data_IF_239866648588
#
_entry.id   IF_239866648588
#
_cell.length_a   1.000
_cell.length_b   1.000
_cell.length_c   1.000
_cell.angle_alpha   90.00
_cell.angle_beta   90.00
_cell.angle_gamma   90.00
#
_symmetry.space_group_name_H-M   'P 1'
#
loop_
_entity.id
_entity.type
_entity.pdbx_description
1 polymer ?
#
# COMPACT_ATOMS: atom_id res chain seq x y z
N UNK A 1 -8.69 1.55 2.02
CA UNK A 1 -9.05 1.67 3.70
C UNK A 1 -9.78 3.02 3.68
N UNK A 2 -11.22 2.84 3.32
CA UNK A 2 -11.70 4.94 3.65
C UNK A 2 -11.56 4.81 5.03
N UNK A 3 -11.25 5.44 6.09
CA UNK A 3 -11.85 5.93 7.02
C UNK A 3 -13.08 6.26 7.00
N UNK A 4 -13.82 5.72 7.72
CA UNK A 4 -15.22 6.46 7.84
C UNK A 4 -15.08 7.73 8.97
N UNK A 5 -14.30 8.69 7.78
CA UNK A 5 -14.63 10.49 8.11
C UNK A 5 -15.10 10.61 7.14
N UNK A 6 -15.60 10.57 6.59
CA UNK A 6 -16.46 11.23 5.57
C UNK A 6 -17.41 12.12 6.05
N UNK A 7 -17.91 11.83 7.22
CA UNK A 7 -18.74 13.04 7.98
C UNK A 7 -17.96 14.35 8.61
N UNK A 8 -16.39 14.07 8.92
CA UNK A 8 -16.12 15.18 9.77
C UNK A 8 -15.23 15.89 8.36
N UNK A 9 -15.24 15.24 7.22
CA UNK A 9 -14.01 15.82 5.71
C UNK A 9 -15.36 16.55 4.62
N UNK A 10 -16.69 16.16 4.93
CA UNK A 10 -17.73 16.25 3.56
C UNK A 10 -16.92 17.43 2.42
N UNK A 11 -16.67 18.39 2.93
CA UNK A 11 -16.29 19.27 1.85
C UNK A 11 -14.29 19.17 1.80
N UNK A 12 -14.05 18.23 2.47
CA UNK A 12 -12.46 18.73 2.29
C UNK A 12 -11.73 17.32 1.62
N UNK A 13 -12.06 17.04 0.46
CA UNK A 13 -11.52 15.74 0.08
C UNK A 13 -10.14 15.83 -0.08
N UNK A 14 -9.62 16.88 -0.46
CA UNK A 14 -8.07 16.74 -0.52
C UNK A 14 -7.07 16.47 1.28
N UNK A 15 -8.12 16.89 2.31
CA UNK A 15 -7.25 16.40 3.35
C UNK A 15 -7.57 15.15 3.76
N UNK A 16 -8.76 14.56 3.43
CA UNK A 16 -9.17 13.41 3.57
C UNK A 16 -8.44 12.46 3.15
N UNK A 17 -8.22 12.60 1.59
CA UNK A 17 -6.86 11.96 0.82
C UNK A 17 -5.13 12.13 1.56
N UNK A 18 -5.12 13.02 2.26
CA UNK A 18 -3.72 13.13 2.88
C UNK A 18 -4.05 12.07 4.12
N UNK A 19 -5.04 11.91 4.83
CA UNK A 19 -5.15 11.24 5.92
C UNK A 19 -4.99 10.18 5.69
N UNK A 20 -6.06 9.50 4.74
CA UNK A 20 -5.78 8.10 3.74
C UNK A 20 -4.44 7.92 3.39
N UNK A 21 -3.30 8.81 2.65
CA UNK A 21 -2.21 8.73 2.25
C UNK A 21 -1.01 8.39 3.44
N UNK A 22 -1.05 9.22 4.47
CA UNK A 22 -0.33 8.73 5.70
C UNK A 22 -0.70 7.87 6.50
N UNK A 23 -1.63 7.26 6.62
CA UNK A 23 -2.25 6.00 7.20
C UNK A 23 -1.42 4.85 6.51
N UNK A 24 -1.90 4.81 5.39
CA UNK A 24 -1.40 4.13 4.29
C UNK A 24 -0.05 3.94 4.51
N UNK A 25 0.76 5.26 4.35
CA UNK A 25 2.10 5.00 3.91
C UNK A 25 2.88 4.44 5.43
N UNK A 26 2.21 4.85 6.53
CA UNK A 26 2.80 3.74 7.77
C UNK A 26 2.50 2.77 7.59
N UNK A 27 1.37 2.04 7.27
CA UNK A 27 1.08 0.92 7.43
C UNK A 27 1.70 -0.45 7.18
N UNK A 28 2.08 -1.52 8.10
CA UNK A 28 2.84 -2.72 8.18
C UNK A 28 2.43 -3.00 6.76
N UNK A 29 0.78 -3.34 6.36
CA UNK A 29 0.93 -4.17 5.23
C UNK A 29 -0.27 -3.17 4.39
N UNK A 30 -0.04 -3.37 3.20
CA UNK A 30 -1.01 -2.38 2.39
C UNK A 30 -2.00 -2.92 1.38
N UNK A 31 -3.58 -3.00 1.72
CA UNK A 31 -4.03 -3.55 0.60
C UNK A 31 -5.03 -2.41 -0.58
N UNK A 32 -4.23 -2.41 -1.72
CA UNK A 32 -5.37 -1.22 -2.43
C UNK A 32 -6.28 -1.92 -3.21
N UNK A 33 -7.33 -1.06 -2.97
CA UNK A 33 -8.96 -1.14 -3.53
C UNK A 33 -8.82 -0.59 -5.17
N UNK A 34 -8.25 0.42 -5.81
CA UNK A 34 -8.18 1.06 -6.57
C UNK A 34 -6.60 1.30 -7.14
N UNK A 35 -6.61 1.35 -8.59
CA UNK A 35 -5.18 2.03 -9.41
C UNK A 35 -5.28 3.24 -9.14
N UNK A 36 -4.40 4.27 -9.62
CA UNK A 36 -4.38 5.23 -10.55
C UNK A 36 -3.05 6.34 -9.52
N UNK A 37 -2.86 7.52 -9.49
CA UNK A 37 -2.29 7.87 -9.22
C UNK A 37 -1.44 8.21 -7.79
N UNK A 38 -2.70 8.44 -6.57
CA UNK A 38 -2.68 8.07 -5.54
C UNK A 38 -1.74 6.48 -4.94
N UNK A 39 -2.38 5.17 -5.82
CA UNK A 39 -1.53 3.89 -5.71
C UNK A 39 0.19 3.88 -6.34
N UNK A 40 0.32 4.52 -7.17
CA UNK A 40 1.40 5.29 -7.53
C UNK A 40 3.03 5.79 -6.72
N UNK A 41 1.97 6.89 -6.56
CA UNK A 41 2.98 8.18 -5.41
C UNK A 41 2.92 6.72 -4.25
N UNK A 42 1.97 6.59 -3.44
CA UNK A 42 2.08 5.42 -2.15
C UNK A 42 3.16 4.74 -2.35
N UNK A 43 2.97 4.16 -3.43
CA UNK A 43 3.82 2.64 -3.69
C UNK A 43 5.31 3.39 -3.69
N UNK A 44 5.67 3.90 -4.73
CA UNK A 44 6.84 4.71 -4.54
C UNK A 44 7.68 5.17 -3.04
N UNK A 45 6.91 5.83 -2.51
CA UNK A 45 6.98 6.27 -1.29
C UNK A 45 7.50 5.21 -0.10
N UNK A 46 6.26 4.62 -0.32
CA UNK A 46 6.85 3.37 0.54
C UNK A 46 8.33 2.71 0.13
N UNK A 47 8.68 2.30 -1.08
CA UNK A 47 9.51 2.01 -1.47
C UNK A 47 10.80 2.91 -1.06
N UNK A 48 10.76 3.92 -1.27
CA UNK A 48 11.67 4.88 -0.96
C UNK A 48 12.28 4.77 0.91
N UNK A 49 11.00 4.90 1.85
CA UNK A 49 11.07 4.78 2.90
C UNK A 49 11.26 3.71 3.31
N UNK A 50 10.97 2.64 3.16
CA UNK A 50 11.09 1.27 3.53
C UNK A 50 12.19 0.25 3.04
N UNK A 51 13.08 0.94 1.74
CA UNK A 51 13.99 0.49 1.27
C UNK A 51 13.32 -0.91 0.13
N UNK A 52 12.16 -0.86 -0.20
CA UNK A 52 11.17 -1.89 -0.68
C UNK A 52 10.62 -3.08 -0.15
N UNK A 53 11.27 -2.96 1.68
CA UNK A 53 10.33 -4.10 2.51
C UNK A 53 8.84 -3.81 2.57
N UNK A 54 8.28 -2.80 2.41
CA UNK A 54 6.82 -2.78 2.78
C UNK A 54 6.10 -3.70 1.69
N UNK A 55 4.91 -4.03 2.90
CA UNK A 55 4.18 -4.93 1.89
C UNK A 55 3.06 -4.63 2.03
N UNK A 56 3.01 -4.79 0.15
CA UNK A 56 1.65 -4.56 -0.30
C UNK A 56 0.93 -6.04 -1.26
N UNK A 57 -0.06 -6.57 -0.52
CA UNK A 57 -1.36 -7.57 -1.17
C UNK A 57 -2.07 -6.39 -1.83
N UNK A 58 -1.95 -7.41 -3.19
CA UNK A 58 -2.93 -7.00 -4.37
C UNK A 58 -4.03 -8.34 -4.60
N UNK A 59 -5.35 -8.54 -4.11
CA UNK A 59 -5.85 -9.23 -4.57
C UNK A 59 -6.43 -9.49 -5.97
N UNK A 60 -6.74 -10.50 -6.36
CA UNK A 60 -7.22 -10.83 -7.22
C UNK A 60 -9.18 -9.95 -7.67
N UNK A 61 -9.68 -8.92 -8.14
CA UNK A 61 -10.43 -8.16 -7.89
C UNK A 61 -11.82 -8.98 -8.52
N UNK A 62 -11.56 -9.73 -9.78
CA UNK A 62 -12.22 -10.40 -9.95
C UNK A 62 -12.77 -11.95 -9.10
N UNK A 63 -11.94 -12.49 -8.72
CA UNK A 63 -12.45 -13.33 -8.02
C UNK A 63 -13.02 -12.66 -6.38
N UNK A 64 -12.14 -11.67 -6.04
CA UNK A 64 -12.66 -11.55 -4.71
C UNK A 64 -14.65 -10.98 -4.83
N UNK A 65 -14.41 -9.95 -6.13
CA UNK A 65 -15.90 -9.79 -6.35
C UNK A 65 -17.07 -11.07 -6.23
N UNK A 66 -16.69 -12.62 -6.86
CA UNK A 66 -17.42 -13.61 -7.12
C UNK A 66 -16.95 -14.06 -5.75
N UNK A 67 -15.89 -14.08 -4.86
CA UNK A 67 -16.41 -14.44 -3.18
C UNK A 67 -17.47 -13.66 -2.53
N UNK A 68 -17.86 -12.50 -2.77
CA UNK A 68 -18.35 -11.73 -2.14
C UNK A 68 -19.92 -12.01 -2.76
N UNK A 69 -20.19 -12.57 -3.79
CA UNK A 69 -21.49 -12.67 -4.47
C UNK A 69 -22.33 -14.05 -3.48
N UNK A 70 -21.54 -14.50 -3.18
CA UNK A 70 -22.25 -15.91 -2.40
C UNK A 70 -22.45 -15.18 -0.35
N UNK A 71 -23.62 -15.13 -0.23
CA UNK A 71 -23.73 -15.39 1.00
C UNK A 71 -23.62 -16.14 1.88
N UNK A 72 -23.39 -17.32 1.35
CA UNK A 72 -23.11 -18.59 2.68
C UNK A 72 -21.52 -19.16 2.44
N UNK A 73 -20.29 -18.08 2.19
CA UNK A 73 -19.14 -18.09 2.31
C UNK A 73 -18.66 -18.13 3.73
N UNK A 74 -18.72 -19.51 4.66
CA UNK A 74 -17.77 -19.70 5.74
C UNK A 74 -16.57 -18.76 5.68
N UNK A 75 -16.13 -18.03 7.05
CA UNK A 75 -15.13 -17.21 7.53
C UNK A 75 -14.11 -18.35 6.84
N UNK A 76 -13.97 -19.38 7.14
CA UNK A 76 -12.44 -20.30 7.38
C UNK A 76 -12.44 -20.66 5.39
N UNK A 77 -13.65 -20.51 4.40
CA UNK A 77 -13.79 -20.99 3.13
C UNK A 77 -12.99 -19.30 2.92
N UNK A 78 -13.85 -18.38 2.86
CA UNK A 78 -13.29 -17.04 2.82
C UNK A 78 -11.67 -16.68 2.87
N UNK A 79 -10.79 -16.98 4.10
CA UNK A 79 -9.53 -16.85 4.83
C UNK A 79 -8.88 -17.45 3.46
N UNK A 80 -8.80 -19.66 3.51
CA UNK A 80 -8.34 -19.75 2.77
C UNK A 80 -8.37 -18.95 0.85
N UNK A 81 -9.22 -18.53 0.24
CA UNK A 81 -9.28 -18.00 -0.92
C UNK A 81 -8.48 -16.66 -0.79
N UNK A 82 -8.84 -15.78 0.53
CA UNK A 82 -7.96 -14.72 0.71
C UNK A 82 -6.51 -15.11 0.33
N UNK A 83 -6.23 -15.90 0.92
CA UNK A 83 -4.65 -16.58 1.13
C UNK A 83 -3.85 -16.75 -0.14
N UNK A 84 -5.02 -17.68 -0.90
CA UNK A 84 -4.96 -18.04 -2.62
C UNK A 84 -4.60 -17.21 -3.60
N UNK A 85 -5.53 -16.25 -3.32
CA UNK A 85 -5.65 -14.22 -3.84
C UNK A 85 -4.89 -13.51 -3.89
N UNK A 86 -3.56 -14.26 -2.73
CA UNK A 86 -2.30 -12.95 -3.03
C UNK A 86 -1.29 -13.22 -3.90
N UNK A 87 -1.92 -12.25 -5.20
CA UNK A 87 -1.53 -12.37 -6.27
C UNK A 87 0.18 -11.71 -6.41
N UNK A 88 0.31 -10.61 -5.84
CA UNK A 88 1.46 -10.08 -5.02
C UNK A 88 1.70 -9.56 -3.89
N UNK A 89 3.00 -9.91 -3.81
CA UNK A 89 3.63 -9.29 -2.22
C UNK A 89 4.88 -8.29 -3.28
N UNK A 90 4.90 -6.91 -2.55
CA UNK A 90 5.66 -6.47 -3.06
C UNK A 90 7.27 -6.77 -2.60
N UNK A 91 7.49 -7.68 -2.67
CA UNK A 91 9.07 -7.98 -1.62
C UNK A 91 10.12 -8.14 -2.97
N UNK A 92 9.83 -7.37 -4.18
CA UNK A 92 10.93 -7.17 -4.89
C UNK A 92 11.58 -5.39 -4.31
N UNK A 93 12.58 -5.67 -3.74
CA UNK A 93 13.37 -4.36 -3.00
C UNK A 93 13.16 -3.23 -3.96
N UNK A 94 14.62 -2.40 -4.28
CA UNK A 94 14.80 -1.52 -4.76
C UNK A 94 14.83 -1.84 -6.16
N UNK A 95 13.68 -2.31 -6.84
CA UNK A 95 13.91 -2.60 -8.43
C UNK A 95 13.61 -1.57 -9.15
N UNK A 96 15.17 -1.58 -9.95
CA UNK A 96 15.31 -0.47 -10.88
C UNK A 96 13.98 -0.54 -11.82
N UNK A 97 13.54 1.15 -11.81
CA UNK A 97 12.63 1.28 -12.80
C UNK A 97 13.02 0.80 -14.16
N UNK A 98 11.99 0.14 -14.78
CA UNK A 98 11.67 -0.31 -16.28
C UNK A 98 11.69 1.11 -16.97
N UNK A 99 11.80 1.21 -18.71
CA UNK A 99 11.61 2.57 -19.20
C UNK A 99 10.28 2.86 -19.28
N UNK A 100 9.37 2.05 -19.27
CA UNK A 100 7.91 2.06 -18.97
C UNK A 100 7.02 2.44 -17.85
N UNK A 101 8.07 2.28 -16.62
CA UNK A 101 7.56 2.56 -15.49
C UNK A 101 7.76 4.05 -14.40
N UNK A 102 6.77 4.62 -14.21
CA UNK A 102 6.29 5.21 -13.77
C UNK A 102 7.75 6.21 -12.86
N UNK A 103 8.59 7.60 -13.00
CA UNK A 103 9.84 7.53 -11.60
C UNK A 103 8.65 7.53 -10.45
N UNK A 104 7.59 7.83 -10.32
CA UNK A 104 6.74 8.36 -8.54
C UNK A 104 6.68 6.72 -8.29
N UNK A 105 6.43 5.59 -9.47
CA UNK A 105 6.33 4.46 -8.90
C UNK A 105 7.22 3.46 -8.28
N UNK A 106 8.86 3.64 -8.73
CA UNK A 106 10.22 3.30 -8.67
C UNK A 106 10.57 4.51 -8.58
N UNK A 107 11.06 5.09 -7.63
CA UNK A 107 11.79 6.30 -7.45
C UNK A 107 13.73 5.94 -7.30
N UNK A 108 13.93 6.73 -8.07
CA UNK A 108 15.64 6.07 -8.63
C UNK A 108 16.19 6.47 -7.37
N UNK A 109 17.01 5.75 -6.64
CA UNK A 109 17.70 5.89 -5.39
C UNK A 109 18.85 6.44 -4.99
N UNK A 110 19.37 6.52 -6.84
CA UNK A 110 20.76 7.54 -6.55
C UNK A 110 21.00 9.32 -7.03
N UNK A 111 19.16 9.34 -7.25
CA UNK A 111 19.00 10.86 -7.28
C UNK A 111 18.54 11.69 -6.32
N UNK A 112 17.98 10.55 -5.20
CA UNK A 112 17.28 11.27 -3.99
C UNK A 112 18.39 11.28 -3.15
N UNK A 113 17.83 12.70 -2.53
CA UNK A 113 18.79 12.50 -0.94
C UNK A 113 18.51 11.79 -0.26
N UNK A 114 19.67 11.00 0.08
CA UNK A 114 19.52 10.05 1.42
C UNK A 114 18.95 10.61 2.70
N UNK A 115 17.97 9.83 3.28
CA UNK A 115 17.47 10.39 5.03
C UNK A 115 18.92 10.49 5.57
N UNK A 116 19.41 11.08 6.14
CA UNK A 116 20.46 11.43 7.21
C UNK A 116 20.43 10.23 8.17
N UNK A 117 20.92 9.16 7.99
CA UNK A 117 21.70 8.60 8.95
C UNK A 117 22.21 9.01 10.53
N UNK A 118 21.68 10.15 10.87
CA UNK A 118 21.72 10.65 11.93
C UNK A 118 21.17 9.48 13.30
N UNK A 119 21.57 8.70 13.43
CA UNK A 119 21.72 7.58 14.68
C UNK A 119 20.09 6.94 14.90
N UNK A 120 19.72 6.37 14.13
CA UNK A 120 19.54 4.70 14.67
C UNK A 120 19.60 4.34 13.65
N UNK A 121 19.73 2.83 13.58
CA UNK A 121 19.61 1.94 12.48
C UNK A 121 18.36 0.88 12.62
N UNK A 122 17.13 1.64 12.97
CA UNK A 122 15.87 1.29 13.32
C UNK A 122 15.42 2.17 12.07
N UNK A 123 15.04 1.44 10.99
CA UNK A 123 14.12 1.48 10.11
C UNK A 123 12.79 2.40 10.89
N UNK A 124 11.82 3.48 10.41
CA UNK A 124 11.45 4.03 11.25
C UNK A 124 10.41 2.77 11.39
N UNK A 125 10.05 3.16 12.96
CA UNK A 125 9.46 1.68 14.16
C UNK A 125 7.91 1.60 13.56
N UNK A 126 8.34 0.36 13.06
CA UNK A 126 7.00 -0.45 12.54
C UNK A 126 5.63 -0.14 13.81
N UNK A 127 4.97 1.06 13.25
CA UNK A 127 4.21 1.23 14.40
C UNK A 127 2.41 0.71 13.64
N UNK A 128 2.03 -0.44 14.66
CA UNK A 128 1.31 -1.30 14.32
C UNK A 128 0.09 -0.41 14.53
N UNK A 129 -0.80 0.26 13.33
CA UNK A 129 -1.96 0.55 13.65
C UNK A 129 -2.56 -0.34 13.13
N UNK A 130 -3.00 -1.04 14.05
CA UNK A 130 -3.87 -2.60 14.35
C UNK A 130 -3.85 -2.97 15.27
#
# INVERSE_FOLDING_TARGET
>A
MFLNLSTYFQNYSSRMAAIDYTVCLDSEVFVPTQGGNFLQLLLGHRRYLYGGHSTTIRPDKRKLALLFDNPNIGCQNFKRQMVNMRVYTVSKGLQLKRPKDSIYSFPCPVCMCKADKSGDARGPPVRRFL
#
